data_IF_092385048353
#
_entry.id   IF_092385048353
#
_cell.length_a   1.000
_cell.length_b   1.000
_cell.length_c   1.000
_cell.angle_alpha   90.00
_cell.angle_beta   90.00
_cell.angle_gamma   90.00
#
_symmetry.space_group_name_H-M   'P 1'
#
loop_
_entity.id
_entity.type
_entity.pdbx_description
1 polymer ?
#
# COMPACT_ATOMS: atom_id res chain seq x y z
N UNK A 1 -22.82 11.20 31.25
CA UNK A 1 -21.50 11.28 30.16
C UNK A 1 -19.84 10.44 31.29
N UNK A 2 -19.09 9.76 29.91
CA UNK A 2 -18.26 9.06 30.52
C UNK A 2 -19.05 7.36 30.88
N UNK A 3 -18.86 6.79 30.12
CA UNK A 3 -18.48 5.82 29.81
C UNK A 3 -17.72 5.14 28.87
N UNK A 4 -16.67 4.79 28.96
CA UNK A 4 -15.51 4.27 27.70
C UNK A 4 -13.78 4.63 28.34
N UNK A 5 -14.21 3.54 29.72
CA UNK A 5 -12.32 3.01 30.18
C UNK A 5 -12.79 1.85 29.55
N UNK A 6 -11.67 1.03 28.29
CA UNK A 6 -11.46 -0.06 28.64
C UNK A 6 -11.23 -0.40 27.03
N UNK A 7 -9.91 -0.02 26.42
CA UNK A 7 -9.63 -0.76 25.81
C UNK A 7 -7.76 -0.36 25.80
N UNK A 8 -7.35 0.83 26.22
CA UNK A 8 -6.02 1.13 27.07
C UNK A 8 -5.30 0.21 27.59
N UNK A 9 -5.35 -1.02 27.45
CA UNK A 9 -4.42 -2.15 28.28
C UNK A 9 -4.63 -3.02 28.12
N UNK A 10 -3.75 -3.11 27.10
CA UNK A 10 -3.09 -4.14 26.49
C UNK A 10 -2.40 -4.66 25.09
N UNK A 11 -1.68 -3.50 24.95
CA UNK A 11 -0.48 -4.24 24.03
C UNK A 11 1.03 -3.17 24.71
N UNK A 12 1.24 -3.85 25.82
CA UNK A 12 3.01 -3.38 26.70
C UNK A 12 3.84 -4.32 25.30
N UNK A 13 3.93 -4.21 24.16
CA UNK A 13 5.06 -4.85 23.65
C UNK A 13 5.71 -3.34 23.39
N UNK A 14 6.95 -3.80 23.94
CA UNK A 14 7.58 -2.73 23.30
C UNK A 14 7.89 -2.41 21.72
N UNK A 15 7.94 -1.55 21.39
CA UNK A 15 8.06 -1.52 20.03
C UNK A 15 9.95 -1.52 19.83
N UNK A 16 10.23 -2.07 18.65
CA UNK A 16 11.45 -1.97 18.63
C UNK A 16 11.39 -1.94 17.06
N UNK A 17 12.32 -0.87 16.90
CA UNK A 17 12.10 -0.33 15.81
C UNK A 17 13.60 -2.31 14.93
N UNK A 18 12.81 -2.47 13.51
CA UNK A 18 14.08 -3.29 13.13
C UNK A 18 14.17 -2.87 11.29
N UNK A 19 15.53 -2.83 11.57
CA UNK A 19 16.88 -2.46 10.92
C UNK A 19 16.20 -3.26 9.03
N UNK A 20 16.35 -1.82 8.47
CA UNK A 20 15.39 -2.93 6.88
C UNK A 20 16.71 -3.48 5.81
N UNK A 21 16.68 -4.46 6.23
CA UNK A 21 17.85 -4.99 5.34
C UNK A 21 17.91 -4.56 4.21
N UNK A 22 19.49 -4.47 3.45
CA UNK A 22 20.09 -3.47 2.17
C UNK A 22 19.46 -4.21 1.50
N UNK A 23 19.50 -5.34 0.82
CA UNK A 23 18.37 -6.13 -0.23
C UNK A 23 16.97 -5.38 -0.78
N UNK A 24 16.56 -4.87 0.32
CA UNK A 24 15.22 -3.83 -0.02
C UNK A 24 15.17 -2.27 -0.04
N UNK A 25 16.67 -2.06 -0.38
CA UNK A 25 16.98 -1.28 -1.01
C UNK A 25 18.44 -1.02 -2.20
N UNK A 26 17.40 0.19 -3.28
CA UNK A 26 18.00 -0.18 -4.56
C UNK A 26 18.11 1.27 -5.09
N UNK A 27 17.62 2.49 -4.11
CA UNK A 27 18.49 3.33 -4.44
C UNK A 27 19.92 3.98 -3.84
N UNK A 28 20.68 4.81 -4.25
CA UNK A 28 22.09 5.20 -4.37
C UNK A 28 22.03 5.50 -2.53
N UNK A 29 22.98 5.48 -1.92
CA UNK A 29 23.13 5.99 -0.63
C UNK A 29 23.00 7.39 -0.19
N UNK A 30 23.06 7.96 -0.98
CA UNK A 30 23.08 9.87 -1.15
C UNK A 30 21.55 10.25 -1.58
N UNK A 31 20.55 9.24 -1.24
CA UNK A 31 19.01 9.60 -1.41
C UNK A 31 18.56 9.74 -0.33
N UNK A 32 17.83 11.03 -0.82
CA UNK A 32 17.06 12.02 0.31
C UNK A 32 16.29 10.80 1.25
N UNK A 33 16.04 10.81 2.24
CA UNK A 33 14.78 9.90 3.34
C UNK A 33 13.53 10.88 2.64
N UNK A 34 12.68 10.13 2.84
CA UNK A 34 11.66 10.45 2.86
C UNK A 34 10.60 10.47 1.59
N UNK A 35 9.81 11.28 0.76
CA UNK A 35 8.77 10.86 -0.14
C UNK A 35 10.30 10.70 -1.40
N UNK A 36 10.71 11.40 -2.16
CA UNK A 36 12.07 11.01 -2.77
C UNK A 36 12.76 9.55 -2.73
N UNK A 37 12.51 8.83 -1.66
CA UNK A 37 13.25 7.76 -1.32
C UNK A 37 12.34 6.68 -2.19
N UNK A 38 11.30 7.10 -1.92
CA UNK A 38 9.74 5.83 -2.23
C UNK A 38 9.44 5.90 -3.78
N UNK A 39 9.81 7.31 -4.43
CA UNK A 39 9.89 7.54 -5.26
C UNK A 39 11.32 6.87 -6.84
N UNK A 40 12.21 7.23 -5.87
CA UNK A 40 13.30 6.86 -6.55
C UNK A 40 13.65 5.37 -6.22
N UNK A 41 12.92 4.04 -4.99
CA UNK A 41 13.09 3.16 -5.33
C UNK A 41 12.32 2.62 -6.32
N UNK A 42 11.04 3.22 -6.98
CA UNK A 42 10.06 3.29 -7.69
C UNK A 42 10.92 3.08 -9.12
N UNK A 43 11.25 3.96 -9.48
CA UNK A 43 11.76 4.33 -10.93
C UNK A 43 13.10 3.58 -11.12
N UNK A 44 13.77 3.13 -9.70
CA UNK A 44 15.31 2.03 -10.49
C UNK A 44 14.11 0.41 -10.54
N UNK A 45 13.19 0.39 -9.90
CA UNK A 45 12.38 -1.08 -10.32
C UNK A 45 12.15 -0.93 -11.96
N UNK A 46 11.31 0.24 -12.02
CA UNK A 46 11.13 0.42 -13.42
C UNK A 46 12.07 0.38 -14.43
N UNK A 47 12.69 0.73 -14.33
CA UNK A 47 14.46 1.15 -14.96
C UNK A 47 14.59 -0.51 -15.45
N UNK A 48 14.73 -1.37 -14.00
CA UNK A 48 15.19 -2.79 -14.64
C UNK A 48 14.27 -3.25 -15.22
N UNK A 49 13.17 -3.23 -14.49
CA UNK A 49 11.94 -4.16 -15.54
C UNK A 49 12.23 -3.90 -17.29
N UNK A 50 11.99 -2.77 -17.87
CA UNK A 50 12.01 -2.00 -18.99
C UNK A 50 13.24 -2.85 -19.87
N UNK A 51 14.62 -2.96 -18.69
CA UNK A 51 16.01 -3.44 -19.41
C UNK A 51 16.19 -4.80 -19.95
N UNK A 52 15.54 -5.67 -18.64
CA UNK A 52 15.77 -7.23 -18.44
C UNK A 52 14.54 -7.48 -19.33
N UNK A 53 13.48 -6.95 -19.13
CA UNK A 53 12.01 -7.57 -19.47
C UNK A 53 10.75 -8.56 -18.47
N UNK A 54 12.41 -7.99 -17.22
CA UNK A 54 11.56 -9.05 -16.06
C UNK A 54 11.58 -8.24 -15.12
N UNK A 55 10.35 -8.27 -14.06
CA UNK A 55 10.42 -7.26 -13.02
C UNK A 55 9.07 -7.44 -12.19
N UNK A 56 9.38 -7.71 -10.43
CA UNK A 56 8.22 -7.70 -9.51
C UNK A 56 7.66 -6.29 -9.83
N UNK A 57 7.07 -5.71 -10.84
CA UNK A 57 6.94 -4.05 -10.79
C UNK A 57 5.23 -4.25 -11.07
N UNK A 58 4.11 -3.55 -10.07
CA UNK A 58 3.23 -3.69 -10.72
C UNK A 58 3.31 -3.07 -11.51
N UNK A 59 1.50 -4.18 -12.53
CA UNK A 59 1.38 -3.68 -13.92
C UNK A 59 0.06 -2.77 -13.36
N UNK A 60 -0.37 -2.57 -14.88
CA UNK A 60 -1.99 -1.78 -15.19
C UNK A 60 -3.04 -2.61 -14.31
N UNK A 61 -3.45 -3.74 -14.52
CA UNK A 61 -4.31 -4.57 -13.94
C UNK A 61 -4.12 -4.59 -12.73
N UNK A 62 -3.08 -4.09 -11.23
CA UNK A 62 -3.17 -3.89 -10.21
C UNK A 62 -3.15 -2.45 -9.54
N UNK A 63 -2.96 -1.68 -10.69
CA UNK A 63 -3.36 -0.32 -10.54
C UNK A 63 -4.81 0.30 -10.47
N UNK A 64 -5.73 -0.85 -11.72
CA UNK A 64 -7.33 -0.67 -11.48
C UNK A 64 -8.03 -1.05 -10.10
N UNK A 65 -7.22 -2.09 -9.71
CA UNK A 65 -7.75 -2.55 -8.49
C UNK A 65 -8.31 -1.50 -7.44
N UNK A 66 -7.62 -0.51 -6.83
CA UNK A 66 -7.77 0.35 -6.01
C UNK A 66 -8.71 1.48 -6.79
N UNK A 67 -8.64 1.80 -7.93
CA UNK A 67 -9.88 1.97 -8.48
C UNK A 67 -11.43 1.52 -8.26
N UNK A 68 -11.50 0.26 -8.70
CA UNK A 68 -12.12 -0.63 -8.53
C UNK A 68 -13.33 -0.85 -6.78
N UNK A 69 -12.00 -0.66 -6.26
CA UNK A 69 -12.60 -0.76 -4.59
C UNK A 69 -12.63 0.15 -3.90
N UNK A 70 -12.68 1.41 -4.63
CA UNK A 70 -13.12 2.92 -4.47
C UNK A 70 -14.86 3.05 -4.92
N UNK A 71 -15.25 2.60 -5.71
CA UNK A 71 -16.05 2.22 -6.66
C UNK A 71 -17.26 1.65 -5.62
N UNK A 72 -16.96 0.40 -5.27
CA UNK A 72 -17.32 -0.63 -4.39
C UNK A 72 -17.97 0.69 -3.36
N UNK A 73 -16.85 0.67 -2.64
CA UNK A 73 -16.96 1.85 -1.48
C UNK A 73 -18.38 2.78 -1.34
N UNK A 74 -18.05 3.71 -2.73
CA UNK A 74 -18.65 4.31 -3.12
C UNK A 74 -20.58 4.18 -2.89
N UNK A 75 -20.40 2.75 -3.40
CA UNK A 75 -21.74 1.97 -3.91
C UNK A 75 -22.46 1.79 -2.76
N UNK A 76 -21.54 1.22 -1.51
CA UNK A 76 -21.90 0.86 -0.29
C UNK A 76 -22.32 2.41 0.36
N UNK A 77 -21.90 3.36 0.51
CA UNK A 77 -22.27 4.47 1.13
C UNK A 77 -23.67 5.06 0.61
N UNK A 78 -23.81 4.89 -0.88
CA UNK A 78 -24.62 5.31 -1.56
C UNK A 78 -26.52 4.78 -1.05
N UNK A 79 -25.88 3.32 -1.16
CA UNK A 79 -27.23 2.50 -0.85
C UNK A 79 -27.49 2.41 0.42
N UNK A 80 -26.60 2.34 1.16
CA UNK A 80 -26.70 1.89 2.94
C UNK A 80 -26.32 0.30 2.98
N UNK A 81 -26.06 0.14 1.74
CA UNK A 81 -26.31 -1.92 1.57
C UNK A 81 -24.27 -2.57 2.05
N UNK A 82 -24.14 -3.57 2.51
CA UNK A 82 -22.96 -4.57 1.87
C UNK A 82 -23.00 -4.35 0.41
N UNK A 83 -21.47 -4.52 0.32
CA UNK A 83 -20.94 -4.46 -0.98
C UNK A 83 -19.92 -5.30 -1.04
N UNK A 84 -19.96 -6.67 -1.89
CA UNK A 84 -18.86 -7.24 -2.05
C UNK A 84 -17.69 -6.54 -2.86
N UNK A 85 -16.43 -6.34 -2.55
CA UNK A 85 -15.55 -6.21 -3.66
C UNK A 85 -14.99 -7.31 -4.57
N UNK A 86 -14.86 -6.44 -5.65
CA UNK A 86 -14.61 -6.68 -7.02
C UNK A 86 -16.34 -6.93 -7.74
N UNK A 87 -17.30 -6.53 -7.01
CA UNK A 87 -18.23 -6.56 -7.66
C UNK A 87 -18.72 -5.31 -8.78
N UNK A 88 -18.07 -4.32 -9.05
CA UNK A 88 -17.89 -3.57 -9.87
C UNK A 88 -17.50 -4.03 -11.25
N UNK A 89 -17.29 -5.28 -11.50
CA UNK A 89 -17.05 -5.80 -12.85
C UNK A 89 -17.16 -5.92 -13.71
N UNK A 90 -17.38 -5.48 -14.77
CA UNK A 90 -18.32 -6.24 -15.59
C UNK A 90 -17.93 -7.51 -16.15
N UNK A 91 -18.74 -8.06 -16.94
CA UNK A 91 -18.64 -9.61 -17.59
C UNK A 91 -17.56 -10.04 -18.48
#
# INVERSE_FOLDING_TARGET
MKRLLQHDATIANALRELEVPSRFVRVGKNMPAGEPYNVGQMCNRFAHAIRTGKGDHPDFDIAVAPHRLLDDIRRASDTGQEISVGSSLPS
#
